data_IF_819546677362
#
_entry.id   IF_819546677362
#
_cell.length_a   1.000
_cell.length_b   1.000
_cell.length_c   1.000
_cell.angle_alpha   90.00
_cell.angle_beta   90.00
_cell.angle_gamma   90.00
#
_symmetry.space_group_name_H-M   'P 1'
#
loop_
_entity.id
_entity.type
_entity.pdbx_description
1 polymer ?
#
# COMPACT_ATOMS: atom_id res chain seq x y z
N UNK A 1 9.59 -23.72 31.48
CA UNK A 1 8.81 -22.45 31.32
C UNK A 1 8.57 -22.33 29.67
N UNK A 2 8.00 -23.52 29.04
CA UNK A 2 8.23 -23.74 27.90
C UNK A 2 7.65 -22.66 27.23
N UNK A 3 9.13 -22.44 26.24
CA UNK A 3 8.81 -20.65 25.30
C UNK A 3 7.66 -21.31 24.29
N UNK A 4 6.64 -20.09 24.29
CA UNK A 4 5.31 -20.55 23.13
C UNK A 4 5.73 -20.12 22.04
N UNK A 5 7.08 -20.48 21.43
CA UNK A 5 7.27 -20.45 19.94
C UNK A 5 6.26 -20.49 18.79
N UNK A 6 5.55 -19.62 18.54
CA UNK A 6 4.92 -19.63 17.28
C UNK A 6 5.40 -20.77 16.53
N UNK A 7 4.89 -22.05 16.52
CA UNK A 7 5.83 -22.83 15.72
C UNK A 7 5.63 -22.90 13.96
N UNK A 8 4.53 -22.62 13.63
CA UNK A 8 4.48 -21.94 12.25
C UNK A 8 4.25 -20.81 12.15
N UNK A 9 4.76 -19.79 11.73
CA UNK A 9 4.53 -18.51 11.08
C UNK A 9 3.65 -18.81 9.58
N UNK A 10 2.63 -18.51 9.10
CA UNK A 10 1.76 -18.08 7.90
C UNK A 10 2.73 -17.46 6.57
N UNK A 11 3.41 -18.73 6.25
CA UNK A 11 4.38 -17.37 4.92
C UNK A 11 3.16 -18.14 3.67
N UNK A 12 3.10 -16.89 3.19
CA UNK A 12 2.42 -16.51 2.19
C UNK A 12 3.15 -16.44 1.29
N UNK A 13 2.65 -17.16 -0.32
CA UNK A 13 3.18 -16.71 -1.48
C UNK A 13 3.40 -15.29 -1.99
N UNK A 14 4.22 -14.99 -2.61
CA UNK A 14 3.86 -13.60 -2.89
C UNK A 14 2.73 -13.29 -4.35
N UNK A 15 2.41 -13.76 -4.78
CA UNK A 15 0.88 -14.18 -5.44
C UNK A 15 -0.18 -14.08 -4.71
N UNK A 16 -0.18 -14.90 -3.78
CA UNK A 16 -1.32 -14.70 -2.61
C UNK A 16 -1.46 -13.15 -1.46
N UNK A 17 -0.56 -12.66 -1.63
CA UNK A 17 -1.02 -11.14 -0.97
C UNK A 17 -2.05 -10.17 -1.63
N UNK A 18 -2.44 -9.64 -0.81
CA UNK A 18 -3.72 -8.95 -1.25
C UNK A 18 -3.22 -7.73 -1.89
N UNK A 19 -3.31 -8.08 -3.27
CA UNK A 19 -2.87 -6.75 -4.45
C UNK A 19 -3.86 -5.92 -5.20
N UNK A 20 -3.84 -4.87 -5.00
CA UNK A 20 -5.07 -3.91 -5.93
C UNK A 20 -4.85 -4.55 -7.28
N UNK A 21 -5.78 -4.83 -7.22
CA UNK A 21 -6.13 -6.04 -8.70
C UNK A 21 -6.38 -4.20 -9.97
N UNK A 22 -5.30 -3.77 -10.27
CA UNK A 22 -5.91 -2.75 -11.55
C UNK A 22 -7.17 -2.53 -12.46
N UNK A 23 -8.41 -1.78 -11.79
CA UNK A 23 -9.22 -1.62 -12.56
C UNK A 23 -8.66 -1.11 -14.52
N UNK A 24 -8.17 -2.05 -15.04
CA UNK A 24 -8.50 -1.42 -16.54
C UNK A 24 -9.58 -0.88 -16.29
N UNK A 25 -8.81 0.29 -16.87
CA UNK A 25 -10.16 0.74 -17.45
C UNK A 25 -11.33 0.37 -18.46
N UNK A 26 -11.86 -0.36 -17.93
CA UNK A 26 -13.34 -1.10 -19.08
C UNK A 26 -13.93 0.25 -19.81
N UNK A 27 -13.33 0.76 -20.81
CA UNK A 27 -14.13 1.67 -21.22
C UNK A 27 -15.33 0.84 -21.49
N UNK A 28 -16.52 1.49 -21.06
CA UNK A 28 -18.02 1.43 -21.01
C UNK A 28 -18.44 1.15 -22.67
N UNK A 29 -17.52 -0.10 -23.69
CA UNK A 29 -18.35 -0.16 -24.75
C UNK A 29 -19.69 -0.01 -24.61
N UNK A 30 -20.25 0.40 -25.01
CA UNK A 30 -21.66 0.75 -25.17
C UNK A 30 -22.36 -0.70 -25.62
N UNK A 31 -23.06 -1.50 -25.33
CA UNK A 31 -23.59 -2.56 -25.86
C UNK A 31 -24.68 -1.75 -27.18
N UNK A 32 -23.64 -1.54 -28.88
CA UNK A 32 -24.42 -1.67 -29.71
C UNK A 32 -24.47 -3.26 -30.11
N UNK A 33 -25.83 -3.69 -30.29
CA UNK A 33 -26.19 -4.79 -30.85
C UNK A 33 -25.86 -4.99 -32.29
N UNK A 34 -25.00 -4.45 -33.32
CA UNK A 34 -25.08 -5.24 -34.52
C UNK A 34 -23.55 -4.63 -34.99
N UNK A 35 -22.99 -5.08 -34.83
CA UNK A 35 -21.12 -4.96 -35.10
C UNK A 35 -20.77 -5.88 -36.18
N UNK A 36 -20.68 -7.01 -36.36
CA UNK A 36 -20.32 -8.01 -36.79
C UNK A 36 -20.22 -8.43 -38.43
N UNK A 37 -21.49 -7.81 -38.75
CA UNK A 37 -22.05 -8.32 -40.07
C UNK A 37 -21.71 -6.86 -41.60
N UNK A 38 -20.27 -6.15 -41.21
CA UNK A 38 -20.17 -5.07 -42.59
C UNK A 38 -19.21 -5.25 -43.42
N UNK A 39 -18.51 -6.44 -43.39
CA UNK A 39 -17.72 -6.84 -44.34
C UNK A 39 -17.56 -7.21 -45.62
N UNK A 40 -18.75 -7.13 -46.13
CA UNK A 40 -19.00 -7.92 -47.68
C UNK A 40 -19.88 -7.11 -48.39
N UNK A 41 -19.81 -6.03 -49.01
CA UNK A 41 -20.40 -5.20 -49.97
C UNK A 41 -19.15 -4.91 -50.88
N UNK A 42 -18.93 -4.80 -51.91
CA UNK A 42 -18.56 -4.11 -53.15
C UNK A 42 -18.77 -3.28 -53.68
N UNK A 43 -18.96 -1.91 -53.44
CA UNK A 43 -19.58 -1.29 -54.97
C UNK A 43 -19.67 0.27 -54.38
N UNK A 44 -19.86 1.44 -55.77
CA UNK A 44 -18.79 1.53 -55.99
C UNK A 44 -18.21 2.82 -56.18
N UNK A 45 -17.26 3.21 -57.08
CA UNK A 45 -16.12 4.32 -57.09
C UNK A 45 -16.68 5.69 -58.18
N UNK A 46 -17.45 6.44 -57.29
CA UNK A 46 -17.60 7.85 -57.62
C UNK A 46 -18.12 8.91 -56.42
N UNK A 47 -17.87 9.72 -55.98
CA UNK A 47 -18.51 11.17 -55.50
C UNK A 47 -17.34 11.82 -55.10
N UNK A 48 -16.42 12.28 -55.78
CA UNK A 48 -15.75 13.76 -55.14
C UNK A 48 -16.93 14.68 -54.44
N UNK A 49 -16.94 14.96 -53.50
CA UNK A 49 -17.60 16.26 -53.72
C UNK A 49 -16.83 17.32 -52.74
N UNK A 50 -16.64 18.00 -53.83
CA UNK A 50 -15.99 19.60 -53.90
C UNK A 50 -16.66 20.86 -53.07
N UNK A 51 -17.66 20.54 -51.80
CA UNK A 51 -18.27 21.17 -51.22
C UNK A 51 -18.59 21.22 -49.50
N UNK A 52 -17.76 20.11 -49.18
CA UNK A 52 -17.53 19.65 -47.73
C UNK A 52 -15.90 20.53 -47.12
N UNK A 53 -16.52 21.86 -47.21
CA UNK A 53 -15.65 22.86 -46.24
C UNK A 53 -16.18 23.06 -45.18
N UNK A 54 -15.11 22.66 -44.18
CA UNK A 54 -14.89 22.47 -43.04
C UNK A 54 -15.68 21.18 -41.93
N UNK A 55 -15.43 20.45 -42.21
CA UNK A 55 -15.06 19.17 -40.83
C UNK A 55 -13.86 19.39 -40.56
N UNK A 56 -13.66 20.29 -39.24
CA UNK A 56 -13.12 20.32 -38.59
C UNK A 56 -12.72 18.96 -37.70
N UNK A 57 -11.30 18.37 -37.89
CA UNK A 57 -11.14 17.64 -37.07
C UNK A 57 -11.56 17.33 -35.80
N UNK A 58 -12.27 16.53 -35.11
CA UNK A 58 -12.19 16.87 -33.51
C UNK A 58 -11.35 16.75 -33.02
N UNK A 59 -10.33 18.02 -33.05
CA UNK A 59 -8.89 17.97 -31.49
C UNK A 59 -9.95 17.62 -30.65
N UNK A 60 -9.62 16.27 -30.07
CA UNK A 60 -9.74 16.00 -28.90
C UNK A 60 -9.08 16.92 -28.05
N UNK A 61 -9.79 17.44 -27.33
CA UNK A 61 -9.36 18.63 -26.64
C UNK A 61 -9.10 17.82 -25.14
N UNK A 62 -7.61 17.83 -25.05
CA UNK A 62 -7.28 17.87 -23.59
C UNK A 62 -7.84 18.20 -22.63
N UNK A 63 -9.08 17.88 -21.92
CA UNK A 63 -9.37 18.52 -21.19
C UNK A 63 -8.46 17.69 -20.03
N UNK A 64 -7.90 18.29 -19.67
CA UNK A 64 -6.71 18.17 -18.08
C UNK A 64 -8.47 18.08 -16.98
N UNK A 65 -8.83 17.19 -17.39
CA UNK A 65 -9.76 16.19 -15.86
C UNK A 65 -8.42 16.18 -15.24
N UNK A 66 -8.75 17.15 -13.95
CA UNK A 66 -8.15 17.91 -13.08
C UNK A 66 -8.05 16.09 -12.55
N UNK A 67 -6.30 15.65 -12.22
CA UNK A 67 -6.32 14.29 -12.31
C UNK A 67 -6.76 14.41 -10.39
N UNK A 68 -8.12 14.25 -9.77
CA UNK A 68 -8.34 14.16 -8.17
C UNK A 68 -7.66 12.67 -8.08
N UNK A 69 -6.97 13.51 -7.32
CA UNK A 69 -5.62 12.20 -6.57
C UNK A 69 -6.77 11.68 -5.89
N UNK A 70 -6.90 10.42 -5.84
CA UNK A 70 -7.92 9.13 -5.23
C UNK A 70 -7.02 8.93 -3.50
N UNK A 71 -8.00 9.31 -2.69
CA UNK A 71 -7.68 9.47 -1.46
C UNK A 71 -6.84 8.09 -0.42
N UNK A 72 -5.73 8.32 -0.37
CA UNK A 72 -5.24 7.22 0.24
C UNK A 72 -6.22 5.83 0.74
N UNK A 73 -6.18 4.95 0.52
CA UNK A 73 -6.88 3.60 1.38
C UNK A 73 -6.19 2.46 2.27
N UNK A 74 -6.33 1.26 3.38
CA UNK A 74 -5.84 0.86 3.70
C UNK A 74 -5.26 -0.31 2.78
N UNK A 75 -5.49 -0.34 1.71
CA UNK A 75 -4.73 -1.47 1.02
C UNK A 75 -4.00 -0.63 0.38
N UNK A 76 -3.35 0.49 -0.05
CA UNK A 76 -1.87 1.52 -0.27
C UNK A 76 -1.04 1.48 1.13
N UNK A 77 -1.55 2.14 2.17
CA UNK A 77 -0.71 1.37 3.30
C UNK A 77 -0.67 -0.05 2.86
N UNK A 78 -1.11 -1.08 2.57
CA UNK A 78 -0.30 -2.33 3.24
C UNK A 78 0.50 -2.51 2.15
N UNK A 79 0.01 -2.14 0.61
CA UNK A 79 0.92 -2.04 -0.32
C UNK A 79 2.56 -1.26 0.00
N UNK A 80 2.33 -0.38 0.98
CA UNK A 80 3.54 0.11 1.15
C UNK A 80 4.72 -0.31 2.09
N UNK A 81 4.15 -1.08 3.08
CA UNK A 81 4.84 -1.61 3.99
C UNK A 81 4.82 -3.55 3.92
N UNK A 82 4.44 -3.97 3.03
CA UNK A 82 4.17 -5.45 2.94
C UNK A 82 5.68 -5.53 2.37
N UNK A 83 6.06 -4.92 1.51
CA UNK A 83 7.37 -5.10 0.75
C UNK A 83 8.82 -4.89 1.79
N UNK A 84 8.40 -4.41 3.36
CA UNK A 84 9.61 -4.25 3.82
C UNK A 84 10.22 -5.38 3.82
N UNK A 85 11.50 -5.49 3.72
CA UNK A 85 12.38 -7.04 4.15
C UNK A 85 12.46 -7.14 5.80
N UNK A 86 12.40 -8.63 6.28
CA UNK A 86 12.48 -8.50 7.60
C UNK A 86 13.85 -8.50 7.97
N UNK A 87 14.40 -8.26 9.44
CA UNK A 87 15.87 -8.19 9.40
C UNK A 87 16.65 -9.81 10.15
N UNK A 88 15.80 -10.72 10.24
CA UNK A 88 16.23 -12.14 10.53
C UNK A 88 16.14 -13.20 9.16
N UNK A 89 15.14 -12.41 8.56
CA UNK A 89 14.38 -13.89 6.93
C UNK A 89 14.90 -12.99 5.84
N UNK A 90 14.87 -13.53 4.89
CA UNK A 90 14.77 -13.35 3.46
C UNK A 90 13.41 -13.02 2.52
N UNK A 91 12.67 -12.43 3.55
CA UNK A 91 11.34 -12.61 2.83
C UNK A 91 10.62 -11.61 3.46
N UNK A 92 9.72 -10.79 3.01
CA UNK A 92 9.07 -9.31 3.21
C UNK A 92 7.67 -9.32 4.08
N UNK A 93 7.73 -8.86 5.15
CA UNK A 93 6.53 -8.36 6.26
C UNK A 93 5.04 -9.14 5.88
N UNK A 94 5.20 -8.61 4.63
CA UNK A 94 3.61 -9.27 4.19
C UNK A 94 3.48 -10.72 3.93
N UNK A 95 4.77 -11.36 3.59
CA UNK A 95 4.71 -12.64 3.14
C UNK A 95 5.28 -13.54 4.54
N UNK A 96 5.49 -12.90 5.52
CA UNK A 96 5.53 -13.68 7.09
C UNK A 96 4.15 -13.67 7.91
N UNK A 97 3.28 -13.00 7.01
CA UNK A 97 1.92 -12.29 7.49
C UNK A 97 2.24 -11.50 9.17
N UNK A 98 3.44 -10.87 9.14
CA UNK A 98 3.76 -9.99 9.95
C UNK A 98 2.87 -8.16 9.90
N UNK A 99 2.46 -7.98 8.52
CA UNK A 99 1.22 -7.73 8.52
C UNK A 99 0.38 -8.06 7.16
N UNK A 100 -0.96 -7.27 7.81
CA UNK A 100 -2.18 -8.08 7.51
C UNK A 100 -3.48 -6.98 7.22
N UNK A 101 -3.96 -7.06 5.88
CA UNK A 101 -4.89 -5.72 5.50
C UNK A 101 -5.72 -5.20 6.86
N UNK A 102 -6.54 -6.71 7.15
CA UNK A 102 -7.87 -5.81 8.45
C UNK A 102 -7.66 -5.81 9.76
N UNK A 103 -5.60 -5.93 9.69
CA UNK A 103 -5.11 -5.21 10.97
C UNK A 103 -4.77 -3.84 10.58
N UNK A 104 -4.88 -3.26 9.46
CA UNK A 104 -4.64 -1.64 8.96
C UNK A 104 -6.11 -1.14 9.11
N UNK A 105 -6.38 0.67 9.77
CA UNK A 105 -7.35 1.29 10.37
C UNK A 105 -6.75 2.23 10.03
N UNK A 106 -7.66 3.48 9.43
CA UNK A 106 -7.43 4.80 9.14
C UNK A 106 -8.63 5.58 9.95
N UNK A 107 -8.38 6.52 10.71
CA UNK A 107 -9.09 7.24 11.34
C UNK A 107 -9.21 8.78 10.71
N UNK A 108 -10.84 9.36 11.18
CA UNK A 108 -10.38 10.81 10.81
C UNK A 108 -9.92 11.30 12.05
N UNK A 109 -9.08 12.84 12.34
CA UNK A 109 -8.67 13.35 13.57
C UNK A 109 -9.26 14.48 13.98
N UNK A 110 -10.76 14.84 14.00
CA UNK A 110 -11.21 16.30 14.59
C UNK A 110 -11.47 16.53 13.24
N UNK A 111 -11.40 18.37 13.08
CA UNK A 111 -11.82 19.25 11.90
C UNK A 111 -11.58 19.29 10.59
N UNK A 112 -9.75 18.99 10.82
CA UNK A 112 -9.06 19.58 9.67
C UNK A 112 -7.96 18.81 9.48
N UNK A 113 -9.08 17.78 8.01
CA UNK A 113 -8.48 17.15 7.25
C UNK A 113 -7.32 16.01 8.05
N UNK A 114 -6.52 15.49 9.44
CA UNK A 114 -5.99 15.07 9.83
C UNK A 114 -6.60 13.43 9.89
N UNK A 115 -5.86 12.62 9.94
CA UNK A 115 -5.83 11.25 10.06
C UNK A 115 -4.89 10.26 10.59
N UNK A 116 -5.17 9.66 11.29
CA UNK A 116 -4.71 8.32 12.20
C UNK A 116 -4.65 7.41 11.54
N UNK A 117 -3.76 6.81 11.02
CA UNK A 117 -3.09 5.59 10.44
C UNK A 117 -2.89 4.61 11.61
N UNK A 118 -3.44 3.61 12.03
CA UNK A 118 -3.13 2.82 13.28
C UNK A 118 -2.56 1.16 12.20
N UNK A 119 -1.96 0.84 12.44
CA UNK A 119 -0.94 -0.41 11.89
C UNK A 119 -1.00 -1.16 13.33
N UNK A 120 -1.63 -2.76 13.57
CA UNK A 120 -1.57 -3.50 14.24
C UNK A 120 -0.37 -4.73 13.44
N UNK A 121 0.94 -5.20 14.22
CA UNK A 121 1.55 -5.89 13.44
C UNK A 121 1.57 -7.14 14.61
N UNK A 122 1.90 -8.45 14.00
CA UNK A 122 2.20 -9.74 14.72
C UNK A 122 3.23 -10.21 14.03
N UNK A 123 4.24 -10.10 15.41
CA UNK A 123 5.86 -10.51 15.50
C UNK A 123 5.76 -12.20 15.24
N UNK A 124 6.94 -12.59 14.41
CA UNK A 124 6.74 -13.84 14.10
C UNK A 124 7.60 -14.98 15.11
N UNK A 125 7.85 -14.20 16.27
CA UNK A 125 8.47 -14.84 17.32
C UNK A 125 8.33 -13.75 18.35
N UNK A 126 7.63 -14.89 19.62
CA UNK A 126 6.80 -14.32 20.78
C UNK A 126 7.83 -13.74 21.34
N UNK A 127 8.99 -13.26 21.58
CA UNK A 127 10.25 -12.77 22.90
C UNK A 127 11.43 -12.56 22.43
N UNK A 128 10.90 -11.64 21.05
CA UNK A 128 12.12 -10.59 20.14
C UNK A 128 11.87 -8.97 20.35
N UNK A 129 12.87 -8.86 20.34
CA UNK A 129 13.59 -7.16 20.63
C UNK A 129 13.45 -6.71 18.76
N UNK A 130 13.38 -7.40 18.22
CA UNK A 130 13.01 -7.16 16.84
C UNK A 130 11.72 -6.57 16.43
N UNK A 131 10.82 -6.97 17.25
CA UNK A 131 9.20 -6.52 17.37
C UNK A 131 9.21 -4.81 17.31
N UNK A 132 10.42 -4.54 18.24
CA UNK A 132 10.28 -3.15 18.38
C UNK A 132 10.97 -2.50 17.36
N UNK A 133 12.06 -3.62 16.10
CA UNK A 133 12.71 -2.58 14.91
C UNK A 133 11.46 -2.79 13.80
N UNK A 134 11.05 -3.49 13.72
CA UNK A 134 9.71 -3.87 12.58
C UNK A 134 8.87 -2.92 12.68
N UNK A 135 8.57 -2.74 14.17
CA UNK A 135 7.62 -1.22 14.46
C UNK A 135 8.17 -0.54 13.94
N UNK A 136 9.60 0.28 14.05
CA UNK A 136 10.02 1.31 13.91
C UNK A 136 10.04 1.42 12.45
N UNK A 137 10.64 0.30 11.46
CA UNK A 137 10.98 0.49 9.78
C UNK A 137 9.25 0.35 9.29
N UNK A 138 8.48 -0.01 10.25
CA UNK A 138 7.23 0.32 9.44
C UNK A 138 6.62 2.16 9.46
N UNK A 139 6.87 2.44 10.78
CA UNK A 139 6.58 3.77 11.11
C UNK A 139 7.18 4.81 10.09
N UNK A 140 8.72 4.38 10.60
CA UNK A 140 9.44 5.08 9.67
C UNK A 140 9.26 5.44 8.07
N UNK A 141 8.69 4.26 7.22
CA UNK A 141 8.27 3.98 5.89
C UNK A 141 7.00 4.56 6.39
N UNK A 142 6.21 4.94 6.72
CA UNK A 142 4.73 5.19 6.64
C UNK A 142 5.18 6.49 6.67
N UNK A 143 5.89 7.34 7.68
CA UNK A 143 6.24 8.70 8.01
C UNK A 143 6.95 9.10 6.81
N UNK A 144 7.63 8.55 5.88
CA UNK A 144 8.33 9.08 4.77
C UNK A 144 7.40 8.94 3.16
N UNK A 145 6.49 8.03 3.34
CA UNK A 145 5.21 7.94 2.03
C UNK A 145 4.40 8.48 2.54
N UNK A 146 3.79 9.05 3.65
CA UNK A 146 2.40 9.49 3.56
C UNK A 146 2.42 11.27 3.86
N UNK A 147 1.78 11.81 3.39
CA UNK A 147 1.66 13.23 3.78
C UNK A 147 1.52 13.88 5.30
N UNK A 148 1.84 14.88 5.68
CA UNK A 148 2.11 14.95 7.17
C UNK A 148 1.25 14.98 7.73
N UNK A 149 -0.23 15.22 6.98
CA UNK A 149 -1.42 15.06 7.40
C UNK A 149 -2.15 14.06 8.63
N UNK A 150 -1.14 12.84 7.97
CA UNK A 150 -1.37 11.45 8.59
C UNK A 150 -0.37 11.43 9.60
N UNK A 151 -0.87 10.84 10.76
CA UNK A 151 -0.56 10.55 11.84
C UNK A 151 -0.39 9.30 12.20
N UNK A 152 1.02 8.63 12.16
CA UNK A 152 0.94 6.63 12.21
C UNK A 152 1.55 6.43 13.58
N UNK A 153 0.53 5.15 13.96
CA UNK A 153 0.44 4.67 14.96
C UNK A 153 0.57 3.21 14.96
N UNK A 154 1.51 2.39 15.75
CA UNK A 154 1.94 1.53 15.33
C UNK A 154 1.59 0.45 16.50
N UNK A 155 0.81 -0.92 16.49
CA UNK A 155 0.59 -1.39 17.27
C UNK A 155 0.92 -3.03 17.83
N UNK A 156 1.68 -3.70 19.06
CA UNK A 156 1.32 -4.87 18.16
C UNK A 156 0.40 -5.78 18.82
N UNK A 157 -0.05 -6.42 17.82
CA UNK A 157 -1.55 -7.26 18.19
C UNK A 157 -1.54 -8.18 20.00
N UNK A 158 -2.73 -7.79 20.52
CA UNK A 158 -2.94 -8.53 21.82
C UNK A 158 -2.69 -10.00 21.74
N UNK A 159 -2.13 -10.77 22.68
CA UNK A 159 -1.76 -11.96 23.04
C UNK A 159 -0.91 -12.70 21.74
N UNK A 160 -0.10 -11.83 21.08
CA UNK A 160 1.07 -12.22 19.62
C UNK A 160 2.04 -12.38 20.35
N UNK A 161 2.75 -11.55 21.76
CA UNK A 161 3.79 -11.41 21.89
C UNK A 161 3.85 -11.14 23.74
N UNK A 162 4.73 -11.65 24.61
CA UNK A 162 4.70 -11.45 25.97
C UNK A 162 5.15 -9.93 26.47
N UNK A 163 5.55 -9.16 25.62
CA UNK A 163 5.79 -7.60 25.65
C UNK A 163 5.23 -7.14 24.83
N UNK A 164 3.94 -7.16 24.23
CA UNK A 164 3.47 -6.67 23.02
C UNK A 164 2.83 -5.16 23.75
N UNK A 165 2.20 -5.25 25.03
CA UNK A 165 1.60 -3.66 25.82
C UNK A 165 3.41 -2.54 25.73
N UNK A 166 4.70 -3.21 26.22
CA UNK A 166 5.58 -2.92 26.55
C UNK A 166 6.20 -2.43 24.83
N UNK A 167 6.04 -3.18 24.10
CA UNK A 167 6.81 -2.72 22.57
C UNK A 167 5.82 -2.05 22.23
N UNK A 168 4.27 -1.54 22.30
CA UNK A 168 3.47 -0.65 21.37
C UNK A 168 3.76 0.39 22.39
N UNK A 169 4.22 0.38 23.96
CA UNK A 169 4.16 1.98 24.41
C UNK A 169 5.37 2.15 24.17
N UNK A 170 6.33 1.96 23.91
CA UNK A 170 7.40 1.94 22.95
C UNK A 170 7.80 2.87 21.79
N UNK A 171 6.80 2.47 20.91
CA UNK A 171 6.96 2.56 19.58
C UNK A 171 5.70 4.17 19.36
N UNK A 172 4.72 4.24 20.74
CA UNK A 172 3.94 5.40 20.83
C UNK A 172 5.19 6.45 21.20
N UNK A 173 6.19 6.40 22.12
CA UNK A 173 6.70 7.13 22.44
C UNK A 173 7.27 7.88 21.72
N UNK A 174 7.11 9.15 21.46
CA UNK A 174 8.03 9.91 20.13
C UNK A 174 9.26 10.73 20.76
N UNK A 175 9.33 10.80 21.80
CA UNK A 175 10.65 11.37 22.10
C UNK A 175 11.90 10.10 22.26
N UNK A 176 11.29 8.64 22.58
CA UNK A 176 12.19 7.32 22.56
C UNK A 176 12.69 7.05 20.98
N UNK A 177 11.29 7.15 19.99
CA UNK A 177 11.36 6.74 18.94
C UNK A 177 12.36 7.98 18.36
N UNK A 178 12.19 9.27 18.42
CA UNK A 178 13.33 10.54 17.91
C UNK A 178 14.96 9.89 18.11
N UNK A 179 14.84 9.20 19.45
CA UNK A 179 16.49 9.38 20.23
C UNK A 179 16.83 7.45 19.12
N UNK A 180 15.89 6.99 19.08
CA UNK A 180 16.17 6.11 18.09
C UNK A 180 16.68 5.93 16.86
N UNK A 181 15.73 7.01 16.20
CA UNK A 181 16.16 7.59 14.65
C UNK A 181 17.52 7.83 14.76
N UNK A 182 18.19 9.02 15.53
CA UNK A 182 19.58 9.25 15.80
C UNK A 182 20.70 8.38 15.95
N UNK A 183 20.57 6.91 16.47
CA UNK A 183 21.31 5.88 16.30
C UNK A 183 21.49 5.31 15.22
N UNK A 184 22.99 5.21 14.88
CA UNK A 184 23.52 4.88 13.86
C UNK A 184 23.50 3.66 12.91
N UNK A 185 23.22 2.85 14.20
CA UNK A 185 23.34 1.37 13.97
C UNK A 185 21.75 0.46 13.96
N UNK A 186 20.94 1.27 14.71
CA UNK A 186 19.82 0.97 14.38
C UNK A 186 19.03 1.54 13.58
N UNK A 187 19.58 2.78 12.41
CA UNK A 187 19.08 3.11 11.34
C UNK A 187 20.52 2.44 9.86
N UNK A 188 21.31 1.96 10.61
CA UNK A 188 21.65 1.21 9.60
C UNK A 188 20.61 -0.14 9.28
N UNK A 189 20.15 -0.89 10.02
CA UNK A 189 19.44 -1.90 10.23
C UNK A 189 17.96 -1.41 9.39
N UNK A 190 17.92 -0.84 9.95
CA UNK A 190 16.43 0.47 9.50
C UNK A 190 16.53 0.22 8.04
N UNK A 191 17.53 0.71 7.39
CA UNK A 191 17.83 1.40 5.73
C UNK A 191 17.94 -0.09 4.95
N UNK A 192 18.78 -1.19 5.76
CA UNK A 192 18.55 -2.47 5.32
C UNK A 192 17.24 -2.96 4.81
N UNK A 193 16.55 -3.05 5.85
CA UNK A 193 14.92 -3.18 5.74
C UNK A 193 14.13 -2.85 4.88
N UNK A 194 14.61 -1.57 4.21
CA UNK A 194 13.70 -0.65 3.90
C UNK A 194 14.74 -0.31 2.50
N UNK A 195 15.53 -1.01 1.97
CA UNK A 195 16.21 -1.27 0.37
C UNK A 195 15.13 -2.26 -0.32
N UNK A 196 14.76 -2.82 -0.15
CA UNK A 196 13.68 -3.59 -0.50
C UNK A 196 12.27 -2.63 -1.02
N UNK A 197 12.39 -2.05 -0.34
CA UNK A 197 10.63 -0.74 -0.87
C UNK A 197 10.89 -0.16 -1.87
N UNK A 198 10.33 -0.24 -2.61
CA UNK A 198 10.42 0.53 -4.60
C UNK A 198 9.48 1.38 -3.95
#
# INVERSE_FOLDING_TARGET
>A
MESIQNANPTIRAASDLPTRRRKASFSTAASDPLGIFTQAIPSPSYNFDPFSSSSTSPISSDSDSEEGTEPIDTQEIYDLISTISDPEHPLSLGSLAVVNLPDIYIRPLGAQDLQVVTVEITPTITHCSLATLIGLGIRVRLERCLPPRFRVDVRVKEGTHSTAEQVTKQLGDKERVAAAMENQQLMGVLKKMLETCQ
#
